data_IF_701455309200
#
_entry.id   IF_701455309200
#
_cell.length_a   1.000
_cell.length_b   1.000
_cell.length_c   1.000
_cell.angle_alpha   90.00
_cell.angle_beta   90.00
_cell.angle_gamma   90.00
#
_symmetry.space_group_name_H-M   'P 1'
#
loop_
_entity.id
_entity.type
_entity.pdbx_description
1 polymer ?
#
# COMPACT_ATOMS: atom_id res chain seq x y z
N UNK A 1 8.12 7.10 19.73
CA UNK A 1 7.76 8.34 18.41
C UNK A 1 6.42 7.86 17.91
N UNK A 2 5.51 9.35 17.87
CA UNK A 2 4.32 9.02 17.83
C UNK A 2 4.17 8.71 17.09
N UNK A 3 3.23 7.99 16.19
CA UNK A 3 2.57 7.07 15.02
C UNK A 3 1.44 8.14 14.73
N UNK A 4 1.80 9.20 13.74
CA UNK A 4 0.55 10.03 12.96
C UNK A 4 -0.46 8.74 12.41
N UNK A 5 -1.12 8.24 12.51
CA UNK A 5 -2.07 6.92 12.02
C UNK A 5 -3.16 7.62 11.96
N UNK A 6 -4.19 7.76 10.84
CA UNK A 6 -5.52 8.06 10.82
C UNK A 6 -6.51 6.47 10.79
N UNK A 7 -7.62 6.45 11.70
CA UNK A 7 -8.78 5.68 11.11
C UNK A 7 -9.33 5.55 10.01
N UNK A 8 -9.64 4.62 8.86
CA UNK A 8 -10.09 4.85 7.76
C UNK A 8 -11.22 3.47 7.89
N UNK A 9 -12.53 3.83 7.51
CA UNK A 9 -13.91 2.67 7.17
C UNK A 9 -13.93 2.45 5.81
N UNK A 10 -14.18 1.77 4.82
CA UNK A 10 -14.79 1.92 3.99
C UNK A 10 -15.29 0.88 3.28
N UNK A 11 -16.04 0.64 2.50
CA UNK A 11 -16.56 -0.53 1.53
C UNK A 11 -15.90 -1.09 0.62
N UNK A 12 -16.10 -2.35 0.85
CA UNK A 12 -15.16 -3.01 -0.21
C UNK A 12 -16.25 -4.36 -0.72
N UNK A 13 -15.99 -4.85 -1.91
CA UNK A 13 -15.74 -6.03 -1.66
C UNK A 13 -15.70 -7.18 -1.23
N UNK A 14 -16.65 -8.32 -1.09
CA UNK A 14 -16.10 -9.51 -0.39
C UNK A 14 -14.79 -10.26 -0.83
N UNK A 15 -14.71 -10.27 -2.21
CA UNK A 15 -13.55 -11.02 -2.45
C UNK A 15 -12.24 -9.94 -2.13
N UNK A 16 -12.35 -8.60 -2.20
CA UNK A 16 -11.58 -7.53 -1.81
C UNK A 16 -10.92 -7.78 -0.55
N UNK A 17 -11.52 -8.08 0.60
CA UNK A 17 -11.82 -8.17 1.62
C UNK A 17 -11.05 -9.04 2.15
N UNK A 18 -11.67 -10.83 1.24
CA UNK A 18 -10.96 -12.16 1.30
C UNK A 18 -9.04 -11.80 0.91
N UNK A 19 -9.14 -10.80 0.08
CA UNK A 19 -7.79 -10.89 -0.28
C UNK A 19 -6.83 -10.63 0.04
N UNK A 20 -7.66 -9.12 1.04
CA UNK A 20 -6.61 -8.25 1.99
C UNK A 20 -6.38 -9.35 3.27
N UNK A 21 -6.76 -9.84 3.39
CA UNK A 21 -6.64 -10.90 5.14
C UNK A 21 -5.48 -12.07 4.68
N UNK A 22 -5.64 -12.04 2.98
CA UNK A 22 -4.64 -13.42 2.62
C UNK A 22 -3.42 -12.86 2.93
N UNK A 23 -3.46 -11.92 1.94
CA UNK A 23 -2.01 -10.76 1.97
C UNK A 23 -1.69 -10.51 3.25
N UNK A 24 -2.05 -10.18 4.27
CA UNK A 24 -1.59 -10.21 5.85
C UNK A 24 -0.94 -11.32 6.30
N UNK A 25 -1.48 -12.25 5.99
CA UNK A 25 -0.81 -13.57 6.09
C UNK A 25 0.29 -13.99 5.86
N UNK A 26 0.14 -13.56 4.44
CA UNK A 26 1.31 -14.31 3.67
C UNK A 26 2.49 -13.54 3.81
N UNK A 27 2.14 -11.86 3.75
CA UNK A 27 3.07 -10.85 4.55
C UNK A 27 3.56 -11.07 5.97
N UNK A 28 3.07 -11.78 6.76
CA UNK A 28 3.15 -12.15 8.02
C UNK A 28 3.03 -10.67 9.43
N UNK A 29 2.00 -10.12 8.33
CA UNK A 29 1.49 -9.10 9.15
C UNK A 29 0.11 -9.09 9.78
N UNK A 30 0.16 -11.01 9.97
CA UNK A 30 -1.32 -11.64 11.00
C UNK A 30 -2.99 -10.67 10.23
N UNK A 31 -3.22 -10.22 11.12
CA UNK A 31 -4.62 -9.70 11.15
C UNK A 31 -4.29 -8.32 10.62
N UNK A 32 -3.36 -7.74 10.00
CA UNK A 32 -3.05 -6.52 10.37
C UNK A 32 -3.02 -5.32 8.31
N UNK A 33 -4.60 -5.97 8.12
CA UNK A 33 -5.10 -4.99 6.74
C UNK A 33 -4.38 -3.80 6.38
N UNK A 34 -4.63 -2.99 7.31
CA UNK A 34 -3.83 -1.84 7.49
C UNK A 34 -2.28 -1.60 7.00
N UNK A 35 -1.52 -2.53 7.36
CA UNK A 35 -0.29 -2.58 6.59
C UNK A 35 -0.23 -3.14 5.21
N UNK A 36 -1.11 -3.70 4.86
CA UNK A 36 -1.38 -4.52 3.31
C UNK A 36 -1.82 -2.85 2.66
N UNK A 37 -2.70 -2.38 3.09
CA UNK A 37 -3.01 -1.15 2.28
C UNK A 37 -2.27 -0.16 2.00
N UNK A 38 -1.27 0.30 3.20
CA UNK A 38 -0.21 1.48 2.91
C UNK A 38 0.92 0.40 2.22
N UNK A 39 1.30 -0.98 2.11
CA UNK A 39 2.07 -1.10 1.20
C UNK A 39 1.69 -0.89 -0.57
N UNK A 40 0.77 -1.47 -0.57
CA UNK A 40 -0.27 -1.12 -1.81
C UNK A 40 -0.02 -0.09 -2.53
N UNK A 41 -0.46 1.44 -1.74
CA UNK A 41 -1.05 2.34 -1.82
C UNK A 41 0.62 2.92 -2.23
N UNK A 42 1.60 2.64 -1.46
CA UNK A 42 3.11 3.07 -1.19
C UNK A 42 3.42 2.77 -2.79
N UNK A 43 3.20 1.85 -3.38
CA UNK A 43 3.87 0.91 -4.43
C UNK A 43 3.18 1.46 -5.54
N UNK A 44 1.97 1.83 -5.82
CA UNK A 44 1.29 2.36 -7.07
C UNK A 44 1.66 3.51 -7.06
N UNK A 45 1.77 4.11 -5.69
CA UNK A 45 2.19 5.91 -5.71
C UNK A 45 3.36 5.87 -6.41
N UNK A 46 4.84 5.04 -5.87
CA UNK A 46 5.82 4.97 -6.97
C UNK A 46 5.66 4.79 -8.01
N UNK A 47 4.96 3.87 -8.77
CA UNK A 47 4.85 3.65 -9.90
C UNK A 47 4.67 4.57 -10.69
N UNK A 48 3.38 5.25 -10.31
CA UNK A 48 2.75 6.77 -10.62
C UNK A 48 3.34 7.73 -11.12
N UNK A 49 4.45 7.83 -9.67
CA UNK A 49 5.34 9.08 -9.94
C UNK A 49 6.85 8.93 -10.55
N UNK A 50 7.17 7.53 -10.93
CA UNK A 50 8.12 7.33 -11.45
C UNK A 50 7.65 7.69 -13.08
N UNK A 51 6.02 7.12 -13.96
CA UNK A 51 5.38 7.73 -15.14
C UNK A 51 5.40 9.03 -15.07
N UNK A 52 5.44 9.57 -14.00
CA UNK A 52 5.39 11.28 -14.01
C UNK A 52 6.89 12.26 -14.57
N UNK A 53 8.57 11.30 -14.02
CA UNK A 53 9.57 11.42 -13.95
C UNK A 53 10.18 10.97 -14.53
N UNK A 54 9.82 10.87 -16.32
CA UNK A 54 10.71 11.36 -17.38
C UNK A 54 11.24 12.38 -17.77
N UNK A 55 12.46 13.09 -16.89
CA UNK A 55 13.46 13.65 -17.30
C UNK A 55 14.64 14.14 -15.85
N UNK A 56 15.93 12.96 -16.75
CA UNK A 56 17.50 13.41 -16.63
C UNK A 56 17.68 12.41 -15.57
N UNK A 57 17.84 11.00 -15.81
CA UNK A 57 19.21 10.82 -14.98
C UNK A 57 20.37 11.65 -15.66
N UNK A 58 20.44 12.84 -14.86
CA UNK A 58 22.20 12.98 -14.93
C UNK A 58 23.08 12.41 -14.60
N UNK A 59 23.81 12.02 -15.55
CA UNK A 59 25.24 11.82 -15.29
C UNK A 59 26.30 12.41 -14.18
N UNK A 60 26.74 11.70 -13.15
CA UNK A 60 28.16 11.91 -12.75
C UNK A 60 28.84 10.40 -12.65
#
# INVERSE_FOLDING_TARGET
MKKNLRRLSILVSAQTAWNLNKLAEICGYGNNVGKVVDKLVREKMIALKGDRCGSNRDNS
#
